data_IF_766785359462
#
_entry.id   IF_766785359462
#
_cell.length_a   1.000
_cell.length_b   1.000
_cell.length_c   1.000
_cell.angle_alpha   90.00
_cell.angle_beta   90.00
_cell.angle_gamma   90.00
#
_symmetry.space_group_name_H-M   'P 1'
#
loop_
_entity.id
_entity.type
_entity.pdbx_description
1 polymer ?
#
# COMPACT_ATOMS: atom_id res chain seq x y z
N UNK A 1 -24.88 -42.15 -6.62
CA UNK A 1 -23.62 -42.07 -6.86
C UNK A 1 -23.31 -40.70 -7.24
N UNK A 2 -23.58 -39.77 -5.88
CA UNK A 2 -22.99 -38.00 -6.15
C UNK A 2 -21.67 -37.97 -6.18
N UNK A 3 -21.86 -37.54 -7.37
CA UNK A 3 -20.19 -36.88 -8.04
C UNK A 3 -19.62 -35.66 -7.02
N UNK A 4 -18.94 -35.97 -5.83
CA UNK A 4 -18.07 -34.77 -4.85
C UNK A 4 -17.57 -34.10 -6.54
N UNK A 5 -17.65 -32.80 -6.62
CA UNK A 5 -17.10 -31.86 -7.26
C UNK A 5 -15.86 -32.08 -6.92
N UNK A 6 -14.48 -31.82 -7.62
CA UNK A 6 -13.53 -31.71 -6.62
C UNK A 6 -13.37 -30.34 -6.12
N UNK A 7 -13.18 -29.71 -5.03
CA UNK A 7 -13.23 -28.63 -4.14
C UNK A 7 -11.70 -27.99 -5.11
N UNK A 8 -11.86 -27.67 -6.00
CA UNK A 8 -10.88 -26.76 -6.26
C UNK A 8 -10.55 -25.59 -5.56
N UNK A 9 -9.47 -25.37 -4.60
CA UNK A 9 -9.44 -24.25 -3.66
C UNK A 9 -9.49 -23.43 -4.26
N UNK A 10 -10.29 -22.40 -4.55
CA UNK A 10 -10.35 -21.20 -5.10
C UNK A 10 -9.61 -19.92 -3.68
N UNK A 11 -8.63 -19.84 -4.19
CA UNK A 11 -7.88 -18.88 -3.04
C UNK A 11 -7.96 -17.66 -3.72
N UNK A 12 -8.53 -16.72 -2.79
CA UNK A 12 -8.79 -15.79 -3.14
C UNK A 12 -8.30 -14.52 -2.22
N UNK A 13 -7.43 -13.81 -3.12
CA UNK A 13 -6.47 -12.95 -2.47
C UNK A 13 -7.12 -11.32 -2.83
N UNK A 14 -7.03 -10.44 -1.50
CA UNK A 14 -7.22 -8.99 -1.38
C UNK A 14 -5.83 -8.35 -1.76
N UNK A 15 -5.89 -7.97 -3.11
CA UNK A 15 -4.83 -7.03 -3.42
C UNK A 15 -4.63 -5.90 -2.40
N UNK A 16 -5.33 -5.15 -1.64
CA UNK A 16 -5.77 -3.49 -1.63
C UNK A 16 -6.63 -3.46 -0.12
N UNK A 17 -5.91 -3.93 1.04
CA UNK A 17 -6.66 -3.99 2.38
C UNK A 17 -6.10 -2.59 2.89
N UNK A 18 -6.43 -1.38 3.20
CA UNK A 18 -5.78 -0.36 4.50
C UNK A 18 -5.97 -0.74 5.80
N UNK A 19 -5.21 -1.99 6.06
CA UNK A 19 -4.93 -2.48 7.73
C UNK A 19 -4.54 -1.27 8.82
N UNK A 20 -3.85 -0.49 7.91
CA UNK A 20 -3.15 0.62 8.86
C UNK A 20 -4.35 1.91 9.47
N UNK A 21 -5.53 1.76 8.71
CA UNK A 21 -6.54 2.38 8.57
C UNK A 21 -6.71 2.40 10.29
N UNK A 22 -7.28 3.48 11.35
CA UNK A 22 -6.86 3.95 12.53
C UNK A 22 -8.78 3.13 12.40
N UNK A 23 -9.46 2.94 11.85
CA UNK A 23 -10.69 2.36 11.94
C UNK A 23 -10.63 0.79 12.21
N UNK A 24 -10.15 0.35 11.71
CA UNK A 24 -9.79 -1.17 12.24
C UNK A 24 -9.19 -1.46 13.91
N UNK A 25 -8.58 -0.39 14.95
CA UNK A 25 -8.36 0.01 15.67
C UNK A 25 -9.23 0.64 16.26
N UNK A 26 -10.83 0.37 16.13
CA UNK A 26 -11.69 0.98 16.66
C UNK A 26 -11.63 2.99 16.73
N UNK A 27 -10.66 3.42 15.97
CA UNK A 27 -10.49 4.73 16.27
C UNK A 27 -11.14 6.33 14.87
N UNK A 28 -12.17 6.52 15.44
CA UNK A 28 -13.38 7.34 13.96
C UNK A 28 -12.48 8.81 14.64
N UNK A 29 -12.10 9.32 13.37
CA UNK A 29 -11.91 11.01 13.82
C UNK A 29 -11.63 11.51 15.06
N UNK A 30 -10.25 10.47 15.52
CA UNK A 30 -9.45 10.86 16.34
C UNK A 30 -9.87 10.17 17.88
N UNK A 31 -11.44 9.78 17.72
CA UNK A 31 -12.16 9.04 18.99
C UNK A 31 -12.02 7.82 19.02
N UNK A 32 -11.53 7.36 20.31
CA UNK A 32 -11.97 5.59 20.36
C UNK A 32 -13.56 5.41 20.74
N UNK A 33 -14.01 4.28 19.72
CA UNK A 33 -15.45 4.49 19.41
C UNK A 33 -15.84 3.12 20.11
N UNK A 34 -14.83 1.68 19.53
CA UNK A 34 -15.15 0.22 20.42
C UNK A 34 -13.45 0.31 20.35
N UNK A 35 -13.37 -1.06 21.29
CA UNK A 35 -11.90 -1.83 21.19
C UNK A 35 -11.21 -2.22 19.90
N UNK A 36 -10.31 -2.46 19.94
CA UNK A 36 -9.48 -2.85 18.69
C UNK A 36 -9.99 -4.50 18.62
N UNK A 37 -10.46 -4.63 17.06
CA UNK A 37 -10.79 -5.80 16.74
C UNK A 37 -10.13 -6.15 15.84
N UNK A 38 -8.89 -5.43 14.98
CA UNK A 38 -8.13 -5.58 14.64
C UNK A 38 -8.71 -7.60 13.80
N UNK A 39 -7.45 -8.40 15.15
CA UNK A 39 -7.78 -9.79 14.67
C UNK A 39 -9.21 -10.58 14.57
N UNK A 40 -9.68 -9.73 14.90
CA UNK A 40 -11.69 -10.59 14.64
C UNK A 40 -11.55 -9.75 13.32
N UNK A 41 -11.49 -8.72 12.68
CA UNK A 41 -11.57 -8.40 11.13
C UNK A 41 -10.85 -9.84 10.20
N UNK A 42 -9.52 -9.92 10.93
CA UNK A 42 -8.73 -10.81 9.89
C UNK A 42 -9.09 -12.22 10.22
N UNK A 43 -9.84 -12.68 11.49
CA UNK A 43 -10.50 -14.10 11.32
C UNK A 43 -11.80 -14.05 10.56
N UNK A 44 -12.41 -12.90 10.13
CA UNK A 44 -13.80 -13.00 9.77
C UNK A 44 -13.38 -12.99 7.95
N UNK A 45 -12.03 -12.40 7.75
CA UNK A 45 -11.28 -13.08 6.46
C UNK A 45 -11.17 -14.14 6.01
N UNK A 46 -10.25 -15.03 6.64
CA UNK A 46 -10.12 -15.92 6.74
C UNK A 46 -11.44 -16.65 6.56
N UNK A 47 -11.84 -16.65 7.40
CA UNK A 47 -13.26 -17.65 7.60
C UNK A 47 -14.27 -17.44 6.28
N UNK A 48 -14.29 -16.30 5.68
CA UNK A 48 -14.79 -15.79 4.25
C UNK A 48 -13.98 -16.86 3.30
N UNK A 49 -12.58 -17.32 3.59
CA UNK A 49 -12.13 -17.82 2.65
C UNK A 49 -10.76 -16.82 1.60
N UNK A 50 -10.80 -15.55 2.39
CA UNK A 50 -9.53 -14.85 1.79
C UNK A 50 -8.45 -15.59 2.76
N UNK A 51 -7.19 -15.75 2.11
CA UNK A 51 -6.32 -16.84 1.95
C UNK A 51 -4.99 -15.50 2.32
N UNK A 52 -4.98 -14.14 1.24
CA UNK A 52 -4.00 -13.33 1.56
C UNK A 52 -4.18 -11.97 1.47
N UNK A 53 -3.47 -11.50 2.06
CA UNK A 53 -4.41 -9.73 1.88
C UNK A 53 -3.13 -9.11 1.58
N UNK A 54 -2.79 -8.06 0.86
CA UNK A 54 -1.71 -6.75 0.59
C UNK A 54 -2.19 -5.82 1.30
N UNK A 55 -1.31 -5.28 1.94
CA UNK A 55 -1.52 -4.09 3.04
C UNK A 55 -0.58 -2.79 2.19
N UNK A 56 -1.89 -1.80 1.77
CA UNK A 56 -1.68 -0.78 0.83
C UNK A 56 -0.81 0.32 1.74
N UNK A 57 -0.03 0.85 1.55
CA UNK A 57 0.81 2.15 1.89
C UNK A 57 1.10 3.18 1.14
N UNK A 58 1.04 4.06 1.55
CA UNK A 58 0.03 5.30 0.60
C UNK A 58 1.71 6.89 0.99
N UNK A 59 2.69 6.50 2.06
CA UNK A 59 3.72 6.96 2.44
C UNK A 59 4.82 6.26 3.39
N UNK A 60 5.81 7.43 3.63
CA UNK A 60 6.83 6.34 4.04
C UNK A 60 6.18 6.22 5.68
N UNK A 61 5.88 6.59 6.40
CA UNK A 61 4.90 6.70 7.94
C UNK A 61 4.20 5.13 7.33
N UNK A 62 3.02 5.29 6.61
CA UNK A 62 2.63 4.40 6.08
C UNK A 62 3.12 2.90 6.12
N UNK A 63 3.87 3.06 5.26
CA UNK A 63 5.17 1.53 5.52
C UNK A 63 5.65 1.32 6.40
N UNK A 64 6.18 2.11 7.42
CA UNK A 64 6.64 1.23 8.58
C UNK A 64 5.44 0.96 9.67
N UNK A 65 4.15 1.18 9.30
CA UNK A 65 3.51 1.10 10.36
C UNK A 65 3.21 -0.34 9.87
N UNK A 66 2.78 -0.66 8.06
CA UNK A 66 2.34 -1.97 7.42
C UNK A 66 3.79 -2.85 7.79
N UNK A 67 4.57 -2.65 8.13
CA UNK A 67 6.03 -3.59 8.43
C UNK A 67 5.50 -3.70 9.69
N UNK A 68 5.46 -3.08 10.62
CA UNK A 68 4.97 -4.13 11.98
C UNK A 68 3.78 -4.41 12.10
N UNK A 69 2.92 -4.44 11.20
CA UNK A 69 1.44 -4.65 10.78
C UNK A 69 1.91 -6.57 10.43
N UNK A 70 2.87 -6.61 8.94
CA UNK A 70 2.83 -7.79 8.19
C UNK A 70 3.80 -8.72 9.17
N UNK A 71 5.06 -7.86 9.92
CA UNK A 71 5.52 -8.35 11.09
C UNK A 71 4.53 -9.86 11.97
N UNK A 72 5.13 -11.30 11.47
CA UNK A 72 4.47 -12.25 12.45
C UNK A 72 3.11 -13.06 11.91
N UNK A 73 2.65 -11.82 10.75
CA UNK A 73 1.26 -12.53 10.45
C UNK A 73 0.95 -13.08 8.97
N UNK A 74 0.27 -13.48 7.96
CA UNK A 74 -0.06 -14.33 7.07
C UNK A 74 -0.37 -13.13 5.92
N UNK A 75 0.20 -11.84 6.58
CA UNK A 75 -0.06 -10.52 5.14
C UNK A 75 1.08 -10.17 4.47
N UNK A 76 0.78 -9.21 3.51
CA UNK A 76 1.78 -9.08 2.51
C UNK A 76 1.98 -7.60 2.63
N UNK A 77 2.05 -6.62 1.94
CA UNK A 77 2.65 -5.45 1.56
C UNK A 77 3.07 -4.54 0.32
N UNK A 78 2.42 -3.05 0.15
CA UNK A 78 3.08 -2.63 -0.68
C UNK A 78 4.17 -1.48 -0.38
N UNK A 79 5.12 -1.08 -1.08
CA UNK A 79 5.81 0.26 -0.65
C UNK A 79 5.84 1.07 -1.39
N UNK A 80 5.44 2.30 -1.40
CA UNK A 80 5.62 3.46 -2.29
C UNK A 80 4.95 4.90 -1.34
N UNK A 81 4.48 5.94 -2.62
CA UNK A 81 4.29 7.24 -1.85
C UNK A 81 2.87 7.76 -3.30
N UNK A 82 1.62 7.75 -2.40
CA UNK A 82 0.83 7.90 -3.18
C UNK A 82 0.49 9.02 -4.02
N UNK A 83 -0.04 9.74 -4.67
CA UNK A 83 -0.21 10.81 -5.35
C UNK A 83 -0.61 12.12 -4.65
N UNK A 84 -1.59 11.75 -3.64
CA UNK A 84 -1.94 12.66 -2.61
C UNK A 84 -0.47 13.15 -1.73
N UNK A 85 0.34 11.99 -1.46
CA UNK A 85 1.43 12.49 -0.66
C UNK A 85 2.51 12.72 -0.65
N UNK A 86 2.81 12.93 -2.39
CA UNK A 86 4.08 13.15 -3.39
C UNK A 86 4.56 14.38 -2.65
N UNK A 87 3.94 15.71 -2.12
CA UNK A 87 4.66 16.83 -1.83
C UNK A 87 5.34 16.35 -0.50
N UNK A 88 5.24 15.29 0.35
CA UNK A 88 6.15 14.66 1.28
C UNK A 88 7.52 14.51 0.83
N UNK A 89 7.43 14.42 -0.75
CA UNK A 89 9.58 14.01 -0.83
C UNK A 89 10.09 15.46 -1.06
N UNK A 90 8.95 16.68 -1.06
CA UNK A 90 9.71 17.70 -1.51
C UNK A 90 9.92 18.47 0.52
N UNK A 91 9.00 18.39 1.29
CA UNK A 91 9.48 18.56 2.78
C UNK A 91 9.82 17.75 3.53
N UNK A 92 10.46 16.74 3.36
CA UNK A 92 11.30 15.67 4.44
C UNK A 92 12.86 16.57 4.19
N UNK A 93 12.70 16.41 5.18
CA UNK A 93 14.58 16.74 6.18
C UNK A 93 15.86 16.74 5.18
N UNK A 94 16.05 15.97 4.52
CA UNK A 94 16.87 15.12 3.28
C UNK A 94 16.27 15.85 1.86
N UNK A 95 15.14 16.34 1.72
CA UNK A 95 14.72 16.84 0.67
C UNK A 95 14.49 15.27 -0.12
N UNK A 96 13.89 15.51 -1.68
CA UNK A 96 13.52 14.38 -2.32
C UNK A 96 14.12 12.69 -2.43
N UNK A 97 15.72 13.71 -2.47
CA UNK A 97 16.66 12.68 -2.77
C UNK A 97 16.66 11.58 -1.07
N UNK A 98 16.74 12.39 0.03
CA UNK A 98 16.18 11.81 1.54
C UNK A 98 15.02 11.08 1.79
N UNK A 99 13.48 11.44 0.93
CA UNK A 99 12.38 10.56 0.95
C UNK A 99 12.54 9.25 0.34
N UNK A 100 13.20 9.56 -1.18
CA UNK A 100 13.49 8.43 -1.90
C UNK A 100 14.36 7.32 -1.37
N UNK A 101 15.87 7.76 -0.74
CA UNK A 101 16.08 6.91 0.48
C UNK A 101 16.02 5.91 1.20
N UNK A 102 14.64 6.26 1.81
CA UNK A 102 14.07 5.83 2.82
C UNK A 102 13.40 4.79 2.19
N UNK A 103 12.48 5.03 1.23
CA UNK A 103 11.42 4.32 0.50
C UNK A 103 12.38 3.10 0.40
N UNK A 104 13.70 3.29 -0.22
CA UNK A 104 14.94 2.38 -0.43
C UNK A 104 15.18 1.34 0.45
N UNK A 105 15.29 1.74 1.81
CA UNK A 105 15.65 1.94 3.09
C UNK A 105 14.31 0.71 3.73
N UNK A 106 13.29 1.25 3.62
CA UNK A 106 11.85 0.32 3.55
C UNK A 106 12.05 -1.11 3.60
N UNK A 107 12.38 -0.86 1.69
CA UNK A 107 12.35 -2.02 0.85
C UNK A 107 13.50 -3.13 1.22
N UNK A 108 14.53 -2.60 1.75
CA UNK A 108 15.60 -3.66 2.66
C UNK A 108 15.33 -3.75 3.73
N UNK A 109 13.74 -3.71 4.61
CA UNK A 109 14.03 -4.50 6.09
C UNK A 109 13.90 -5.19 6.09
N UNK A 110 14.61 -6.04 7.19
CA UNK A 110 14.06 -7.57 7.63
C UNK A 110 13.53 -8.05 7.70
N UNK A 111 12.20 -7.01 8.75
CA UNK A 111 11.35 -7.80 9.50
C UNK A 111 9.84 -7.62 8.61
N UNK A 112 10.27 -7.13 6.88
CA UNK A 112 9.60 -7.18 6.00
C UNK A 112 10.08 -8.18 4.54
N UNK A 113 11.03 -8.90 5.03
CA UNK A 113 11.61 -9.99 4.10
C UNK A 113 10.61 -10.90 3.59
N UNK A 114 10.53 -10.61 2.20
CA UNK A 114 9.41 -11.60 1.82
C UNK A 114 7.65 -11.33 2.05
N UNK A 115 7.83 -9.85 1.88
CA UNK A 115 6.52 -9.37 2.57
C UNK A 115 5.94 -8.26 1.77
N UNK A 116 7.15 -7.53 1.33
CA UNK A 116 7.05 -6.36 0.11
C UNK A 116 6.71 -7.28 -1.47
N UNK A 117 5.40 -6.71 -1.86
CA UNK A 117 5.43 -7.92 -3.20
C UNK A 117 5.00 -6.73 -4.35
N UNK A 118 4.65 -5.08 -3.94
CA UNK A 118 4.44 -4.33 -5.37
C UNK A 118 5.39 -3.01 -4.23
N UNK A 119 5.68 -2.60 -5.73
CA UNK A 119 5.81 -0.56 -5.69
C UNK A 119 4.26 0.20 -5.76
N UNK A 120 4.46 0.73 -5.08
CA UNK A 120 2.71 1.29 -4.51
C UNK A 120 2.48 1.59 -3.43
N UNK A 121 1.65 1.93 -2.99
CA UNK A 121 0.69 3.03 -4.23
C UNK A 121 0.76 3.86 -4.32
N UNK A 122 1.05 4.13 -6.09
CA UNK A 122 1.79 5.13 -6.36
C UNK A 122 0.95 5.65 -7.88
N UNK A 123 0.97 6.43 -8.53
CA UNK A 123 0.64 7.15 -9.78
C UNK A 123 -0.56 8.50 -9.83
N UNK A 124 -1.24 8.98 -9.97
CA UNK A 124 -2.31 10.21 -10.66
C UNK A 124 -3.48 10.26 -9.52
N UNK A 125 -4.00 11.38 -8.96
CA UNK A 125 -5.10 11.85 -8.87
C UNK A 125 -5.24 12.86 -9.02
N UNK A 126 -6.08 13.39 -9.96
CA UNK A 126 -6.34 15.28 -10.66
C UNK A 126 -7.52 15.48 -9.44
N UNK A 127 -8.40 14.29 -8.66
CA UNK A 127 -9.68 14.70 -8.18
C UNK A 127 -9.01 15.47 -6.77
N UNK A 128 -7.79 14.91 -6.46
CA UNK A 128 -6.79 15.44 -5.35
C UNK A 128 -6.04 16.60 -4.83
N UNK A 129 -5.87 17.07 -6.17
CA UNK A 129 -5.19 18.46 -6.22
C UNK A 129 -4.92 18.84 -5.36
N UNK A 130 -5.84 19.61 -4.68
CA UNK A 130 -5.61 20.41 -3.03
C UNK A 130 -4.74 19.56 -2.09
N UNK A 131 -4.40 18.09 -2.29
CA UNK A 131 -3.58 17.81 -1.25
C UNK A 131 -2.05 17.66 -1.74
N UNK A 132 -1.96 17.85 -3.30
CA UNK A 132 -0.66 17.69 -4.19
C UNK A 132 -1.16 17.83 -5.52
N UNK A 133 -0.19 18.90 -5.35
CA UNK A 133 0.06 19.53 -7.33
C UNK A 133 0.08 18.88 -8.28
N UNK A 134 -0.75 18.57 -9.19
CA UNK A 134 -0.58 17.84 -10.84
C UNK A 134 0.98 18.13 -11.33
N UNK A 135 2.14 18.89 -11.37
CA UNK A 135 3.33 18.90 -11.55
C UNK A 135 4.24 18.02 -10.23
N UNK A 136 4.32 17.97 -9.05
CA UNK A 136 4.65 17.52 -7.79
C UNK A 136 4.22 15.56 -8.05
N UNK A 137 2.80 15.27 -7.88
CA UNK A 137 2.67 14.15 -8.42
C UNK A 137 3.06 13.44 -9.58
N UNK A 138 2.72 14.18 -11.04
CA UNK A 138 4.24 13.62 -12.25
C UNK A 138 5.39 13.27 -12.15
N UNK A 139 5.82 14.27 -11.30
CA UNK A 139 7.67 14.05 -10.95
C UNK A 139 8.09 12.98 -10.14
N UNK A 140 6.94 12.92 -9.01
CA UNK A 140 7.10 11.56 -8.37
C UNK A 140 6.01 10.49 -8.43
N UNK A 141 5.54 10.41 -9.14
CA UNK A 141 5.20 9.10 -9.59
C UNK A 141 6.03 8.62 -10.63
N UNK A 142 6.54 9.56 -11.58
CA UNK A 142 7.98 9.03 -12.88
C UNK A 142 9.02 8.30 -12.07
N UNK A 143 9.59 9.33 -10.43
CA UNK A 143 10.71 9.02 -9.61
C UNK A 143 10.40 7.28 -9.14
N UNK A 144 9.30 6.99 -9.32
CA UNK A 144 8.73 5.50 -8.70
C UNK A 144 8.87 4.29 -9.11
N UNK A 145 8.89 4.77 -11.14
CA UNK A 145 9.59 3.31 -11.86
C UNK A 145 11.14 3.36 -11.54
N UNK A 146 11.79 3.79 -11.10
CA UNK A 146 13.25 3.30 -10.89
C UNK A 146 13.39 1.95 -9.30
N UNK A 147 12.30 2.59 -8.45
CA UNK A 147 12.19 1.17 -7.08
C UNK A 147 11.58 0.13 -7.90
N UNK A 148 10.49 0.34 -9.07
CA UNK A 148 10.16 -1.44 -9.39
C UNK A 148 11.35 -1.29 -10.66
N UNK A 149 12.38 -0.76 -10.85
CA UNK A 149 12.85 -1.72 -11.87
C UNK A 149 14.19 -1.71 -10.85
N UNK A 150 14.50 -0.86 -9.77
CA UNK A 150 15.42 -1.80 -9.35
C UNK A 150 14.71 -3.46 -8.57
N UNK A 151 13.69 -3.20 -8.34
CA UNK A 151 13.17 -4.53 -7.07
C UNK A 151 12.78 -5.94 -8.02
N UNK A 152 12.45 -5.11 -9.68
CA UNK A 152 11.78 -6.19 -10.20
C UNK A 152 10.38 -6.61 -9.62
N UNK A 153 9.40 -5.85 -8.79
CA UNK A 153 8.05 -6.16 -8.03
C UNK A 153 7.21 -5.33 -9.19
N UNK A 154 6.71 -5.86 -8.98
CA UNK A 154 5.38 -5.47 -10.02
C UNK A 154 4.50 -4.19 -9.79
N UNK A 155 4.04 -3.30 -10.18
CA UNK A 155 3.58 -1.53 -9.56
C UNK A 155 2.12 -2.02 -9.27
N UNK A 156 1.89 -1.64 -7.93
CA UNK A 156 0.25 -1.48 -7.51
C UNK A 156 0.17 0.08 -7.83
N UNK A 157 -0.96 0.42 -8.92
CA UNK A 157 -1.15 1.61 -9.38
C UNK A 157 -2.60 2.47 -9.12
N UNK A 158 -2.44 3.46 -8.70
CA UNK A 158 -3.41 4.50 -8.48
C UNK A 158 -3.42 5.73 -9.91
N UNK A 159 -4.87 5.64 -11.06
CA UNK A 159 -5.68 6.51 -11.52
C UNK A 159 -6.68 6.88 -11.30
N UNK A 160 -7.06 8.54 -10.91
CA UNK A 160 -7.95 8.50 -10.68
C UNK A 160 -7.69 9.86 -11.83
N UNK A 161 -8.94 10.34 -13.22
CA UNK A 161 -9.40 11.72 -14.11
C UNK A 161 -8.25 12.55 -14.27
N UNK A 162 -7.17 11.54 -15.03
CA UNK A 162 -5.59 12.17 -14.92
C UNK A 162 -5.77 12.26 -16.71
N UNK A 163 -6.77 11.59 -17.73
CA UNK A 163 -6.82 11.50 -19.04
C UNK A 163 -5.63 10.94 -19.67
N UNK A 164 -5.09 11.19 -20.32
CA UNK A 164 -3.52 10.66 -21.30
C UNK A 164 -2.25 11.21 -20.52
N UNK A 165 -2.23 11.57 -19.07
CA UNK A 165 -1.34 11.86 -18.30
C UNK A 165 -0.48 10.91 -17.80
N UNK A 166 -1.51 9.81 -17.42
CA UNK A 166 -0.98 8.82 -16.75
C UNK A 166 -0.10 7.66 -17.56
N UNK A 167 -0.58 7.32 -19.22
CA UNK A 167 -0.03 6.50 -19.58
C UNK A 167 0.97 7.24 -20.22
N UNK A 168 1.26 8.41 -20.55
CA UNK A 168 2.14 9.39 -20.94
C UNK A 168 3.50 8.85 -20.36
N UNK A 169 3.90 8.45 -19.18
CA UNK A 169 5.07 8.47 -18.06
C UNK A 169 5.42 6.92 -18.78
#
# INVERSE_FOLDING_TARGET
>A
MYRRLANTLCIRVDIGINLTDPMFRGLYHGKQVHADDLQQVLFRAKRAGVERMIVTAGNVSDCKEAIDLVKGQGLFMTVGCHPTRCSEFESHEGGPEGYFSALKSILQAPDAKGKIVAIGECGLDYDRLHFCPKETQLKFFERQFDLAEATKLPMFLHDRNTGKDFGAL
#
